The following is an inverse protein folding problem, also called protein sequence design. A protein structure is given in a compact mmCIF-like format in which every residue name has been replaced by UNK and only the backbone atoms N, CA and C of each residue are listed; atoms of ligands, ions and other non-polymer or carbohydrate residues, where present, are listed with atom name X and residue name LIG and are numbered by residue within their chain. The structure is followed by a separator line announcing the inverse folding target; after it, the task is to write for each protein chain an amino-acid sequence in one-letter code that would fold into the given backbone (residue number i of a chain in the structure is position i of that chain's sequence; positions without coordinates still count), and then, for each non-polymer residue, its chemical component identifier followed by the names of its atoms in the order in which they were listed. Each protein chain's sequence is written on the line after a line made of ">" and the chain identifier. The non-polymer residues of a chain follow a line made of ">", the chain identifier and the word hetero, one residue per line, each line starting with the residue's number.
data_IF_835631784952
#
_entry.id   IF_835631784952
#
_cell.length_a   1.000
_cell.length_b   1.000
_cell.length_c   1.000
_cell.angle_alpha   90.00
_cell.angle_beta   90.00
_cell.angle_gamma   90.00
#
_symmetry.space_group_name_H-M   'P 1'
#
loop_
_entity.id
_entity.type
_entity.pdbx_description
1 polymer ?
#
# COMPACT_ATOMS: atom_id res chain seq x y z
N UNK A 1 -11.93 20.61 -6.01
CA UNK A 1 -10.26 20.55 -5.36
C UNK A 1 -9.89 20.96 -4.12
N UNK A 2 -9.05 20.98 -3.42
CA UNK A 2 -9.12 21.59 -2.01
C UNK A 2 -7.76 21.53 -2.06
N UNK A 3 -6.73 21.89 -2.56
CA UNK A 3 -5.60 21.86 -3.00
C UNK A 3 -5.26 23.49 -2.13
N UNK A 4 -4.41 23.89 -1.70
CA UNK A 4 -3.59 24.90 -1.49
C UNK A 4 -2.67 24.92 -2.24
N UNK A 5 -2.08 26.06 -2.44
CA UNK A 5 -0.61 26.77 -2.93
C UNK A 5 0.54 26.15 -1.64
N UNK A 6 1.48 25.16 -1.68
CA UNK A 6 2.22 25.34 -0.65
C UNK A 6 3.35 26.68 -0.68
N UNK A 7 3.40 27.36 -1.60
CA UNK A 7 4.05 28.03 -1.60
C UNK A 7 3.68 29.29 -1.15
N UNK A 8 2.43 29.33 -1.35
CA UNK A 8 2.09 30.54 -0.42
C UNK A 8 1.50 29.65 1.61
N UNK A 9 1.53 28.68 2.11
CA UNK A 9 1.96 28.37 2.92
C UNK A 9 3.22 28.60 3.44
N UNK A 10 4.74 28.70 3.07
CA UNK A 10 5.86 28.73 3.10
C UNK A 10 6.12 30.19 3.70
N UNK A 11 5.24 31.31 3.04
CA UNK A 11 5.31 32.41 3.44
C UNK A 11 5.19 32.91 4.79
N UNK A 12 4.08 32.17 5.11
CA UNK A 12 3.61 32.41 6.41
C UNK A 12 4.17 31.46 7.28
N UNK A 13 4.89 30.59 7.09
CA UNK A 13 5.61 29.40 8.03
C UNK A 13 5.52 30.61 9.83
N UNK A 14 5.07 29.87 10.80
CA UNK A 14 4.93 30.79 12.05
C UNK A 14 3.61 31.25 12.25
N UNK A 15 2.96 31.58 11.10
CA UNK A 15 1.37 31.98 11.80
C UNK A 15 0.29 31.11 11.48
N UNK A 16 -0.68 30.36 12.96
CA UNK A 16 -1.49 29.63 13.11
C UNK A 16 -2.20 29.64 11.89
N UNK A 17 -2.59 28.13 11.13
CA UNK A 17 -3.25 28.00 10.44
C UNK A 17 -3.17 26.58 9.50
N UNK A 18 -2.06 26.17 10.08
CA UNK A 18 -1.62 24.61 9.11
C UNK A 18 -1.70 23.15 10.03
N UNK A 19 -3.15 23.39 9.95
CA UNK A 19 -3.38 21.54 11.02
C UNK A 19 -2.98 20.35 10.36
N UNK A 20 -2.52 20.46 9.27
CA UNK A 20 -1.61 18.89 8.55
C UNK A 20 -2.01 19.12 6.79
N UNK A 21 -1.41 18.25 6.59
CA UNK A 21 -1.46 18.16 4.40
C UNK A 21 -1.88 16.38 4.68
N UNK A 22 -2.78 16.09 4.10
CA UNK A 22 -3.21 15.11 3.79
C UNK A 22 -2.38 14.56 1.93
N UNK A 23 -1.91 13.58 2.02
CA UNK A 23 -1.09 12.55 0.50
C UNK A 23 -1.42 11.40 0.87
N UNK A 24 -0.96 10.93 -0.48
CA UNK A 24 -1.40 9.46 -0.89
C UNK A 24 -1.45 8.97 -2.21
N UNK A 25 -1.52 7.40 -2.62
CA UNK A 25 -1.75 6.88 -3.69
C UNK A 25 -2.94 6.14 -3.91
N UNK A 26 -3.79 5.89 -4.77
CA UNK A 26 -4.92 5.61 -5.03
C UNK A 26 -4.41 3.67 -4.37
N UNK A 27 -5.42 2.98 -3.79
CA UNK A 27 -5.24 1.60 -3.47
C UNK A 27 -3.76 1.36 -2.19
N UNK A 28 -2.78 2.55 -2.07
CA UNK A 28 -1.89 2.63 -1.49
C UNK A 28 -2.11 2.83 0.08
N UNK A 29 -1.22 3.65 1.17
CA UNK A 29 -1.50 4.11 2.25
C UNK A 29 -1.88 5.61 2.47
N UNK A 30 -2.97 5.61 2.99
CA UNK A 30 -3.51 7.06 3.11
C UNK A 30 -2.75 7.93 4.14
N UNK A 31 -2.14 9.16 3.95
CA UNK A 31 -1.09 9.41 4.87
C UNK A 31 -1.35 11.20 5.12
N UNK A 32 -0.81 11.36 6.31
CA UNK A 32 -0.78 12.58 7.06
C UNK A 32 0.12 13.11 7.97
N UNK A 33 0.68 14.20 7.28
CA UNK A 33 1.84 14.79 8.17
C UNK A 33 1.07 16.76 8.91
N UNK A 34 1.71 16.71 10.22
CA UNK A 34 1.06 17.67 11.06
C UNK A 34 2.25 18.90 11.10
N UNK A 35 3.74 18.21 10.18
CA UNK A 35 4.80 19.14 9.84
C UNK A 35 5.76 18.50 11.06
N UNK A 36 6.06 17.55 11.59
CA UNK A 36 6.55 17.23 12.05
C UNK A 36 6.53 15.33 12.52
N UNK A 37 5.52 15.07 12.58
CA UNK A 37 5.01 13.80 12.50
C UNK A 37 4.57 13.52 10.96
N UNK A 38 5.15 12.07 10.43
CA UNK A 38 4.46 11.61 8.96
C UNK A 38 3.99 10.58 9.60
N UNK A 39 2.67 10.12 9.44
CA UNK A 39 1.25 9.28 9.41
C UNK A 39 1.32 8.63 8.44
N UNK A 40 1.30 7.13 8.57
CA UNK A 40 1.02 6.36 6.76
C UNK A 40 -0.07 5.63 7.13
N UNK A 41 -0.88 5.58 7.07
CA UNK A 41 -2.23 4.63 7.36
C UNK A 41 -2.47 3.57 6.10
N UNK A 42 -1.95 2.24 6.69
CA UNK A 42 -1.81 0.79 5.52
C UNK A 42 -3.47 0.67 5.57
N UNK A 43 -3.73 -0.49 5.02
CA UNK A 43 -4.88 -1.38 5.38
C UNK A 43 -4.86 -1.98 6.19
N UNK A 44 -6.05 -1.96 6.71
CA UNK A 44 -6.88 -3.10 7.48
C UNK A 44 -6.52 -4.95 7.83
N UNK A 45 -6.10 -5.15 6.19
CA UNK A 45 -6.03 -6.48 5.91
C UNK A 45 -5.82 -6.78 4.68
N UNK A 46 -5.61 -8.19 4.53
CA UNK A 46 -4.92 -8.44 3.33
C UNK A 46 -5.39 -8.25 2.10
N UNK A 47 -6.92 -7.82 2.10
CA UNK A 47 -7.77 -8.14 0.85
C UNK A 47 -7.84 -6.12 0.29
N UNK A 48 -7.11 -5.52 1.09
CA UNK A 48 -7.18 -3.83 0.56
C UNK A 48 -8.48 -3.35 0.48
N UNK A 49 -9.80 -4.12 0.62
CA UNK A 49 -10.76 -4.05 0.60
C UNK A 49 -11.69 -2.93 0.97
N UNK A 50 -12.81 -2.37 0.95
CA UNK A 50 -13.12 -2.19 -0.35
C UNK A 50 -12.43 -1.06 -0.82
N UNK A 51 -12.02 -1.26 -2.36
CA UNK A 51 -11.58 -0.24 -2.74
C UNK A 51 -12.29 -0.04 -3.99
N UNK A 52 -12.98 1.34 -4.21
CA UNK A 52 -13.60 1.64 -5.51
C UNK A 52 -13.00 3.04 -6.33
N UNK A 53 -12.89 3.15 -7.70
CA UNK A 53 -12.66 4.10 -8.51
C UNK A 53 -13.76 4.92 -8.95
N UNK A 54 -13.68 6.29 -9.39
CA UNK A 54 -14.08 7.54 -9.05
C UNK A 54 -14.15 8.26 -10.59
N UNK A 55 -14.48 8.28 -11.62
CA UNK A 55 -14.39 8.59 -13.25
C UNK A 55 -15.45 8.70 -14.02
N UNK A 56 -14.81 10.01 -14.61
CA UNK A 56 -15.53 10.59 -15.98
C UNK A 56 -14.80 9.54 -17.38
N UNK A 57 -13.74 9.15 -17.18
CA UNK A 57 -12.87 8.83 -18.35
C UNK A 57 -12.72 7.72 -18.39
N UNK A 58 -13.18 5.92 -19.31
CA UNK A 58 -13.76 4.88 -18.74
C UNK A 58 -12.22 4.30 -19.05
N UNK A 59 -11.38 4.82 -19.06
CA UNK A 59 -9.36 4.33 -18.89
C UNK A 59 -9.10 4.24 -17.71
N UNK A 60 -8.43 3.00 -17.94
CA UNK A 60 -7.23 2.78 -16.94
C UNK A 60 -6.22 3.65 -16.82
N UNK A 61 -4.74 4.01 -16.29
CA UNK A 61 -3.94 4.78 -16.70
C UNK A 61 -3.05 4.04 -18.00
N UNK A 62 -2.86 2.91 -18.01
CA UNK A 62 -2.20 2.41 -19.63
C UNK A 62 -3.40 1.60 -20.57
N UNK A 63 -4.59 1.40 -20.52
CA UNK A 63 -5.58 0.33 -21.32
C UNK A 63 -7.27 1.90 -21.25
N UNK A 64 -7.69 0.40 -21.82
CA UNK A 64 -9.40 1.12 -21.55
C UNK A 64 -9.75 0.41 -20.64
N UNK A 65 -11.13 0.44 -20.19
CA UNK A 65 -11.71 -0.62 -19.09
C UNK A 65 -11.90 -1.88 -19.94
N UNK A 66 -12.40 -2.66 -19.63
CA UNK A 66 -13.26 -3.92 -20.11
C UNK A 66 -14.47 -3.40 -20.16
N UNK A 67 -15.11 -4.29 -21.03
CA UNK A 67 -16.60 -4.40 -21.06
C UNK A 67 -17.13 -4.72 -19.67
N UNK A 68 -16.60 -5.99 -19.62
CA UNK A 68 -17.37 -5.48 -17.99
C UNK A 68 -17.41 -5.48 -16.76
N UNK A 69 -16.13 -3.93 -16.73
CA UNK A 69 -16.01 -2.98 -16.15
C UNK A 69 -17.21 -2.23 -16.33
N UNK A 70 -17.27 -1.80 -17.49
CA UNK A 70 -18.44 -0.67 -18.50
C UNK A 70 -20.02 -0.79 -17.82
N UNK A 71 -20.36 -2.28 -17.90
CA UNK A 71 -21.64 -2.78 -17.58
C UNK A 71 -21.97 -2.95 -16.31
N UNK A 72 -21.19 -2.98 -15.55
CA UNK A 72 -21.25 -3.34 -13.94
C UNK A 72 -21.02 -1.80 -13.19
N UNK A 73 -20.80 -0.66 -14.06
CA UNK A 73 -20.62 0.82 -12.98
C UNK A 73 -22.05 1.15 -12.53
N UNK A 74 -21.55 2.06 -11.66
CA UNK A 74 -22.98 2.38 -11.03
C UNK A 74 -22.31 3.95 -10.80
N UNK A 75 -23.60 4.97 -11.32
CA UNK A 75 -23.67 6.77 -10.87
C UNK A 75 -23.13 7.08 -9.47
N UNK A 76 -22.29 7.14 -8.78
CA UNK A 76 -21.65 8.11 -7.30
C UNK A 76 -22.55 9.67 -7.66
N UNK A 77 -22.93 10.05 -6.09
CA UNK A 77 -23.24 11.00 -5.89
C UNK A 77 -21.94 12.18 -6.20
N UNK A 78 -22.49 13.50 -6.63
CA UNK A 78 -21.37 14.31 -6.54
C UNK A 78 -20.35 14.79 -5.68
N UNK A 79 -19.08 14.23 -5.75
CA UNK A 79 -18.29 14.70 -4.42
C UNK A 79 -17.57 15.92 -4.37
N UNK A 80 -17.43 16.34 -3.43
CA UNK A 80 -16.99 17.99 -3.35
C UNK A 80 -16.17 18.33 -4.25
N UNK A 81 -14.96 17.75 -5.15
CA UNK A 81 -13.88 18.02 -5.60
C UNK A 81 -14.48 17.94 -7.36
N UNK A 82 -15.52 17.48 -7.79
CA UNK A 82 -16.35 17.35 -8.29
C UNK A 82 -17.41 18.15 -9.53
N UNK A 83 -17.50 19.09 -8.27
CA UNK A 83 -18.12 20.52 -8.54
C UNK A 83 -19.93 20.31 -9.49
N UNK A 84 -20.61 19.01 -8.75
CA UNK A 84 -21.75 18.41 -9.13
C UNK A 84 -21.79 17.51 -10.02
N UNK A 85 -20.87 17.50 -10.80
CA UNK A 85 -21.15 15.69 -11.74
C UNK A 85 -21.22 14.78 -10.98
N UNK A 86 -21.58 13.94 -11.50
CA UNK A 86 -21.65 12.88 -10.78
C UNK A 86 -20.36 11.47 -11.49
N UNK A 87 -19.82 10.92 -11.03
CA UNK A 87 -18.34 10.00 -11.70
C UNK A 87 -19.33 8.73 -12.05
N UNK A 88 -18.60 8.20 -12.61
CA UNK A 88 -18.93 6.45 -12.38
C UNK A 88 -18.23 5.86 -11.30
N UNK A 89 -18.35 4.88 -10.81
CA UNK A 89 -18.06 4.48 -9.29
C UNK A 89 -18.40 3.02 -9.69
N UNK A 90 -17.15 2.19 -9.91
CA UNK A 90 -16.96 0.58 -9.67
C UNK A 90 -15.90 0.37 -8.60
N UNK A 91 -16.06 -1.14 -8.58
CA UNK A 91 -14.73 -1.68 -7.37
C UNK A 91 -13.57 -1.34 -8.76
N UNK A 92 -12.41 -0.99 -7.90
CA UNK A 92 -10.83 -0.76 -8.58
C UNK A 92 -10.23 -2.14 -7.97
N UNK A 93 -9.21 -2.84 -8.89
CA UNK A 93 -8.19 -4.48 -9.08
C UNK A 93 -7.32 -3.23 -7.79
N UNK A 94 -6.78 -3.82 -6.72
CA UNK A 94 -5.79 -3.67 -5.96
C UNK A 94 -4.88 -3.88 -6.79
N UNK A 95 -3.98 -2.75 -6.65
CA UNK A 95 -2.48 -2.71 -7.18
C UNK A 95 -1.46 -3.78 -6.72
N UNK A 96 -0.45 -4.09 -7.60
CA UNK A 96 0.32 -5.07 -6.68
C UNK A 96 1.33 -4.64 -5.59
N UNK A 97 1.23 -3.47 -4.97
CA UNK A 97 1.62 -2.75 -3.88
C UNK A 97 0.49 -2.79 -3.04
N UNK A 98 0.49 -3.70 -2.04
CA UNK A 98 -0.13 -3.64 -1.01
C UNK A 98 0.22 -3.08 0.10
N UNK A 99 -0.42 -1.90 0.61
CA UNK A 99 -0.04 -1.31 1.83
C UNK A 99 0.22 -2.04 3.18
N UNK A 100 -1.21 -3.24 2.90
CA UNK A 100 -0.79 -4.20 4.22
C UNK A 100 0.16 -5.17 4.74
N UNK A 101 0.85 -5.10 3.52
CA UNK A 101 2.70 -5.91 3.75
C UNK A 101 2.95 -4.91 4.34
N UNK A 102 3.18 -3.28 3.86
CA UNK A 102 4.19 -2.20 4.78
C UNK A 102 3.63 -1.95 5.58
N UNK A 103 2.61 -2.51 6.60
CA UNK A 103 2.21 -2.15 7.50
C UNK A 103 1.55 -0.31 7.68
N UNK A 104 1.32 0.28 8.74
CA UNK A 104 0.73 1.09 9.29
C UNK A 104 2.07 1.85 10.16
N UNK A 105 2.30 3.34 9.52
CA UNK A 105 3.95 4.01 9.94
C UNK A 105 3.58 4.98 10.74
N UNK A 106 4.16 5.49 11.62
CA UNK A 106 4.37 6.62 11.99
C UNK A 106 5.76 6.82 12.03
N UNK A 107 6.46 8.61 11.77
CA UNK A 107 7.87 8.88 12.13
C UNK A 107 7.73 10.32 12.56
N UNK A 108 8.88 10.08 13.33
CA UNK A 108 9.07 11.75 13.96
C UNK A 108 10.24 12.56 13.12
N UNK A 109 10.00 13.52 11.80
CA UNK A 109 10.80 13.94 11.17
C UNK A 109 11.86 14.56 11.86
N UNK A 110 11.41 15.51 13.13
CA UNK A 110 12.91 15.96 14.00
C UNK A 110 14.07 15.18 14.62
N UNK A 111 13.64 14.18 14.67
CA UNK A 111 14.70 12.81 15.21
C UNK A 111 15.20 11.69 13.95
N UNK A 112 13.68 11.37 12.77
CA UNK A 112 14.38 10.67 11.42
C UNK A 112 13.91 11.46 10.45
N UNK A 113 14.65 12.24 10.35
CA UNK A 113 14.19 13.18 8.94
C UNK A 113 14.07 12.03 7.69
N UNK A 114 15.13 11.00 7.79
CA UNK A 114 14.90 10.02 6.33
C UNK A 114 13.63 8.81 6.81
N UNK A 115 12.96 9.31 7.77
CA UNK A 115 12.02 8.07 7.93
C UNK A 115 12.35 6.59 7.75
N UNK A 116 13.72 6.25 8.31
CA UNK A 116 14.47 5.46 8.36
C UNK A 116 13.82 4.70 9.87
N UNK A 117 13.70 4.89 10.59
CA UNK A 117 12.95 4.38 12.16
C UNK A 117 11.62 4.64 12.58
N UNK A 118 10.78 3.55 12.35
CA UNK A 118 9.37 4.12 12.54
C UNK A 118 9.05 4.16 14.19
N UNK A 119 8.58 5.26 14.52
CA UNK A 119 7.91 5.76 15.77
C UNK A 119 7.18 5.12 16.40
N UNK A 120 7.05 4.10 17.59
CA UNK A 120 5.68 3.64 18.05
C UNK A 120 5.81 4.32 19.58
N UNK A 121 4.30 5.36 19.06
CA UNK A 121 4.37 6.26 20.14
C UNK A 121 2.35 6.44 20.11
N UNK A 122 1.65 5.59 21.23
CA UNK A 122 0.18 5.53 20.90
C UNK A 122 -0.29 6.56 21.19
N UNK A 123 0.10 7.69 21.98
CA UNK A 123 -0.62 8.96 21.75
C UNK A 123 -0.67 10.09 20.84
N UNK A 124 1.20 9.48 20.37
CA UNK A 124 0.56 10.43 18.90
C UNK A 124 0.05 9.52 18.05
N UNK A 125 0.13 8.19 17.58
CA UNK A 125 -0.45 7.69 16.69
C UNK A 125 -1.91 8.49 16.22
N UNK A 126 -2.66 7.89 17.61
CA UNK A 126 -3.64 8.01 18.01
C UNK A 126 -4.24 9.94 17.66
N UNK A 127 -3.58 10.84 18.19
CA UNK A 127 -3.74 12.48 17.70
C UNK A 127 -3.57 12.40 15.88
N UNK A 128 -2.24 11.62 14.84
CA UNK A 128 -2.46 11.49 13.83
C UNK A 128 -3.41 10.61 13.59
N UNK A 129 -3.81 9.81 14.16
CA UNK A 129 -5.21 8.84 13.36
C UNK A 129 -6.31 10.28 13.15
N UNK A 130 -6.52 10.79 14.39
CA UNK A 130 -7.77 11.54 14.60
C UNK A 130 -7.33 12.76 13.11
N UNK A 131 -5.90 13.48 12.78
CA UNK A 131 -6.03 14.23 12.33
C UNK A 131 -6.41 13.79 10.71
N UNK A 132 -5.94 12.56 10.77
CA UNK A 132 -6.33 11.64 9.15
C UNK A 132 -7.90 11.58 9.22
N UNK A 133 -8.18 11.30 9.93
CA UNK A 133 -9.91 11.02 9.90
C UNK A 133 -10.52 12.27 9.46
N UNK A 134 -9.84 13.49 10.46
CA UNK A 134 -10.67 14.71 9.73
C UNK A 134 -10.04 15.25 8.64
N UNK A 135 -8.86 15.09 8.19
CA UNK A 135 -8.58 15.14 6.63
C UNK A 135 -9.35 14.70 5.85
N UNK A 136 -9.87 13.15 5.96
CA UNK A 136 -9.98 12.37 5.12
C UNK A 136 -11.87 13.01 4.51
N UNK A 137 -12.60 13.34 5.80
CA UNK A 137 -13.69 13.69 6.21
C UNK A 137 -14.42 15.23 5.52
N UNK A 138 -13.25 16.22 6.01
CA UNK A 138 -12.85 17.66 5.22
C UNK A 138 -13.07 17.32 3.53
N UNK A 139 -12.00 15.86 2.81
CA UNK A 139 -11.95 15.67 1.76
C UNK A 139 -13.24 15.33 0.94
N UNK A 140 -14.06 14.67 1.60
CA UNK A 140 -15.42 14.02 0.89
C UNK A 140 -14.71 12.15 0.65
N UNK A 141 -13.77 11.84 1.32
CA UNK A 141 -13.53 10.53 1.44
C UNK A 141 -14.72 9.77 1.66
N UNK A 142 -15.32 8.90 0.74
CA UNK A 142 -15.67 7.68 0.48
C UNK A 142 -15.87 6.44 2.06
N UNK A 143 -17.20 6.51 2.27
CA UNK A 143 -17.10 5.21 3.57
C UNK A 143 -16.36 3.84 2.98
N UNK A 144 -15.97 3.73 2.17
CA UNK A 144 -15.60 2.61 1.66
C UNK A 144 -14.11 3.02 2.22
N UNK A 145 -12.90 3.59 1.64
CA UNK A 145 -11.94 4.06 2.61
C UNK A 145 -11.67 4.41 3.79
N UNK A 146 -12.65 4.46 5.03
CA UNK A 146 -12.42 4.28 6.04
C UNK A 146 -12.91 2.82 6.58
N UNK A 147 -13.59 1.88 6.13
CA UNK A 147 -14.12 0.62 6.15
C UNK A 147 -12.70 0.17 5.77
N UNK A 148 -11.85 0.80 4.83
CA UNK A 148 -10.79 -0.53 4.22
C UNK A 148 -9.49 -0.23 5.53
N UNK A 149 -9.47 1.28 5.70
CA UNK A 149 -8.33 1.66 6.92
C UNK A 149 -8.73 1.00 8.01
N UNK A 150 -10.04 0.53 8.45
CA UNK A 150 -10.31 0.52 9.86
C UNK A 150 -10.45 1.81 10.53
N UNK A 151 -10.57 2.31 10.09
CA UNK A 151 -11.21 3.56 11.03
C UNK A 151 -12.97 3.96 10.89
N UNK A 152 -13.29 4.54 12.15
CA UNK A 152 -14.76 5.17 12.13
C UNK A 152 -15.17 6.15 11.17
N UNK A 153 -16.12 5.63 10.27
CA UNK A 153 -16.71 6.90 9.63
C UNK A 153 -17.27 7.90 10.20
N UNK A 154 -18.34 7.58 11.33
CA UNK A 154 -19.34 8.66 12.03
C UNK A 154 -18.55 9.06 13.39
N UNK A 155 -17.91 8.99 13.21
CA UNK A 155 -16.78 9.05 14.71
C UNK A 155 -15.54 9.49 15.23
N UNK A 156 -15.03 9.20 15.89
CA UNK A 156 -13.70 9.76 16.53
C UNK A 156 -13.29 8.50 16.69
N UNK A 157 -11.51 8.45 15.84
CA UNK A 157 -10.73 7.12 16.34
C UNK A 157 -10.32 7.12 17.94
N UNK A 158 -10.54 6.19 18.63
CA UNK A 158 -9.88 5.43 19.66
C UNK A 158 -8.81 4.17 19.30
N UNK A 159 -8.39 4.41 20.88
CA UNK A 159 -7.20 3.47 20.71
C UNK A 159 -7.33 2.13 20.45
N UNK A 160 -8.65 1.63 20.44
CA UNK A 160 -8.88 0.38 19.76
C UNK A 160 -8.44 0.32 17.88
N UNK A 161 -8.18 1.72 17.37
CA UNK A 161 -7.83 1.67 15.81
C UNK A 161 -6.69 1.73 15.62
N UNK A 162 -5.68 1.73 16.74
CA UNK A 162 -4.00 2.17 16.76
C UNK A 162 -3.43 0.41 15.68
N UNK A 163 -3.11 0.93 14.80
CA UNK A 163 -2.24 -0.25 14.12
C UNK A 163 -0.82 -0.45 13.99
N UNK A 164 0.01 0.96 13.99
CA UNK A 164 1.48 0.71 14.83
C UNK A 164 1.99 -0.39 15.32
N UNK A 165 1.29 -0.75 16.66
CA UNK A 165 1.71 -1.59 17.36
C UNK A 165 1.50 -3.10 17.20
N UNK A 166 0.33 -2.74 16.51
CA UNK A 166 -0.37 -4.33 15.99
C UNK A 166 0.76 -4.88 14.59
N UNK A 167 1.39 -3.70 13.77
CA UNK A 167 1.42 -4.08 12.46
C UNK A 167 3.22 -4.25 12.76
N UNK A 168 3.94 -4.19 13.58
CA UNK A 168 5.17 -3.45 13.81
C UNK A 168 5.72 -4.60 13.21
N UNK A 169 5.72 -5.95 13.63
CA UNK A 169 6.72 -6.89 13.09
C UNK A 169 6.57 -7.28 11.53
N UNK A 170 5.33 -6.98 11.06
CA UNK A 170 5.42 -7.23 9.55
C UNK A 170 5.46 -6.47 8.90
N UNK A 171 6.08 -4.71 9.21
CA UNK A 171 6.23 -3.51 8.43
C UNK A 171 8.21 -4.27 8.61
N UNK A 172 8.45 -4.30 9.87
CA UNK A 172 10.05 -4.41 10.28
C UNK A 172 10.65 -5.67 9.21
N UNK A 173 9.81 -6.89 9.45
CA UNK A 173 10.68 -7.70 8.56
C UNK A 173 10.26 -7.67 6.63
N UNK A 174 9.78 -6.59 6.14
CA UNK A 174 9.61 -5.94 4.86
C UNK A 174 10.38 -5.09 4.65
N UNK A 175 10.72 -4.14 5.59
CA UNK A 175 12.03 -2.94 6.11
C UNK A 175 13.16 -3.75 5.87
N UNK A 176 13.67 -4.84 5.94
CA UNK A 176 14.55 -5.49 6.52
C UNK A 176 15.46 -5.53 4.71
N UNK A 177 16.76 -4.72 5.00
CA UNK A 177 17.88 -4.43 4.34
C UNK A 177 18.02 -5.72 3.24
N UNK A 178 17.87 -5.88 2.07
CA UNK A 178 18.37 -7.28 1.13
C UNK A 178 19.68 -7.34 1.28
N UNK A 179 19.85 -8.36 2.01
CA UNK A 179 22.16 -8.35 2.12
C UNK A 179 22.22 -9.99 1.55
N UNK A 180 23.52 -9.91 1.00
CA UNK A 180 23.98 -11.17 0.58
C UNK A 180 23.37 -11.66 -0.46
N UNK A 181 22.42 -10.98 -1.74
CA UNK A 181 21.96 -11.63 -2.60
C UNK A 181 22.96 -12.10 -3.60
N UNK A 182 24.53 -12.31 -3.52
CA UNK A 182 25.12 -12.44 -4.52
C UNK A 182 25.48 -14.21 -3.69
N UNK A 183 25.22 -14.35 -2.33
CA UNK A 183 25.30 -15.80 -1.54
C UNK A 183 23.91 -16.62 -1.69
N UNK A 184 22.97 -16.23 -2.35
CA UNK A 184 21.96 -17.36 -2.61
C UNK A 184 21.90 -18.02 -3.19
N UNK A 185 21.81 -19.01 -2.77
CA UNK A 185 22.07 -21.17 -3.54
C UNK A 185 20.61 -20.79 -4.43
N UNK A 186 20.66 -21.66 -5.60
CA UNK A 186 20.42 -21.83 -6.34
C UNK A 186 19.93 -20.84 -7.78
N UNK A 187 21.05 -19.87 -7.94
CA UNK A 187 21.29 -18.66 -8.40
C UNK A 187 20.29 -18.89 -9.76
N UNK A 188 20.82 -19.99 -10.67
CA UNK A 188 19.99 -20.82 -11.94
C UNK A 188 18.85 -20.21 -11.84
N UNK A 189 17.82 -20.45 -10.84
CA UNK A 189 16.25 -20.40 -10.79
C UNK A 189 15.89 -19.02 -10.09
N UNK A 190 16.65 -18.48 -8.90
CA UNK A 190 16.21 -17.12 -9.02
C UNK A 190 16.28 -15.73 -9.92
N UNK A 191 16.98 -16.02 -11.23
CA UNK A 191 17.40 -15.67 -12.39
C UNK A 191 16.29 -15.91 -13.39
N UNK A 192 15.51 -16.78 -13.01
CA UNK A 192 14.41 -16.90 -13.96
C UNK A 192 12.81 -15.90 -13.57
N UNK A 193 12.43 -15.23 -14.52
CA UNK A 193 11.23 -14.92 -14.26
C UNK A 193 10.39 -15.87 -13.63
N UNK A 194 9.92 -15.04 -12.28
CA UNK A 194 8.27 -15.73 -12.01
C UNK A 194 7.63 -16.70 -13.00
N UNK A 195 7.34 -15.92 -14.01
CA UNK A 195 6.45 -16.89 -15.16
C UNK A 195 7.74 -17.92 -15.61
N UNK A 196 8.59 -18.37 -15.83
CA UNK A 196 9.43 -19.00 -16.34
C UNK A 196 9.48 -19.95 -15.00
N UNK A 197 9.76 -19.78 -13.68
CA UNK A 197 9.83 -20.89 -12.37
C UNK A 197 8.68 -21.17 -11.91
N UNK A 198 7.75 -20.78 -12.40
CA UNK A 198 6.27 -21.83 -12.39
C UNK A 198 6.21 -23.14 -13.26
N UNK A 199 6.84 -22.88 -14.66
CA UNK A 199 7.13 -23.92 -15.17
C UNK A 199 7.96 -24.71 -15.14
N UNK A 200 8.88 -24.53 -14.12
CA UNK A 200 9.81 -26.00 -13.61
C UNK A 200 9.09 -26.54 -12.55
N UNK A 201 9.29 -28.44 -12.80
CA UNK A 201 8.49 -29.10 -12.31
C UNK A 201 9.48 -28.72 -10.72
N UNK A 202 8.29 -29.09 -9.52
CA UNK A 202 8.63 -29.12 -8.69
C UNK A 202 8.80 -27.38 -8.14
N UNK A 203 9.11 -26.83 -8.51
CA UNK A 203 9.55 -25.03 -7.93
C UNK A 203 7.63 -24.20 -8.03
N UNK A 204 6.91 -24.88 -8.55
CA UNK A 204 5.56 -24.01 -8.06
C UNK A 204 5.40 -24.98 -6.77
N UNK A 205 5.62 -26.04 -6.34
CA UNK A 205 4.75 -26.43 -4.72
C UNK A 205 5.76 -25.63 -3.72
N UNK A 206 7.15 -25.16 -4.20
CA UNK A 206 8.22 -24.14 -3.81
C UNK A 206 7.56 -23.00 -3.28
N UNK A 207 7.01 -22.03 -4.35
CA UNK A 207 6.44 -21.38 -4.27
C UNK A 207 5.19 -20.61 -3.41
N UNK A 208 4.43 -22.22 -3.78
CA UNK A 208 3.05 -22.11 -2.84
C UNK A 208 3.36 -22.34 -1.38
N UNK A 209 4.32 -23.15 -1.13
CA UNK A 209 4.54 -22.96 0.71
C UNK A 209 5.27 -21.95 0.93
N UNK A 210 6.18 -21.04 0.73
CA UNK A 210 6.76 -20.03 1.06
C UNK A 210 6.54 -18.32 0.46
N UNK A 211 5.87 -18.46 -0.55
CA UNK A 211 5.27 -17.27 -0.67
C UNK A 211 4.15 -17.49 -1.34
N UNK A 212 2.67 -18.33 -1.00
CA UNK A 212 1.51 -18.71 -1.31
C UNK A 212 0.60 -17.14 -2.45
N UNK A 213 1.03 -15.77 -1.63
CA UNK A 213 0.56 -14.41 -2.85
C UNK A 213 0.89 -14.59 -4.23
N UNK A 214 2.14 -15.14 -4.70
CA UNK A 214 2.74 -15.21 -6.06
C UNK A 214 2.37 -16.47 -6.94
N UNK A 215 1.55 -17.53 -6.12
CA UNK A 215 0.80 -18.00 -7.25
C UNK A 215 -0.69 -18.57 -7.30
N UNK A 216 -0.78 -17.44 -6.46
CA UNK A 216 -2.83 -16.99 -6.93
C UNK A 216 -2.92 -16.16 -7.96
N UNK A 217 -4.08 -15.75 -7.94
CA UNK A 217 -4.80 -14.65 -8.93
C UNK A 217 -3.95 -13.18 -9.27
N UNK A 218 -2.59 -12.80 -8.09
CA UNK A 218 -2.25 -12.01 -8.34
C UNK A 218 -0.77 -12.20 -9.22
N UNK A 219 -0.44 -12.81 -9.92
CA UNK A 219 0.86 -12.96 -11.20
C UNK A 219 0.61 -11.56 -12.25
N UNK A 220 -0.84 -12.01 -12.66
CA UNK A 220 -1.20 -10.84 -13.64
C UNK A 220 -1.14 -9.17 -13.29
N UNK A 221 -0.66 -9.40 -12.11
CA UNK A 221 -0.23 -7.88 -11.93
C UNK A 221 1.22 -7.46 -11.55
N UNK A 222 2.07 -8.70 -11.43
CA UNK A 222 3.60 -8.55 -11.69
C UNK A 222 3.94 -8.69 -13.08
N UNK A 223 5.12 -7.36 -13.25
CA UNK A 223 6.01 -7.46 -14.28
C UNK A 223 5.81 -8.70 -15.00
N UNK A 224 5.71 -8.99 -16.13
CA UNK A 224 6.06 -9.95 -16.45
C UNK A 224 7.52 -11.05 -16.78
N UNK A 225 8.74 -9.94 -16.40
CA UNK A 225 10.03 -10.41 -16.21
C UNK A 225 10.88 -10.16 -14.98
N UNK A 226 9.98 -9.56 -13.95
CA UNK A 226 10.38 -9.71 -12.86
C UNK A 226 10.92 -11.31 -12.15
N UNK A 227 11.97 -10.88 -11.40
CA UNK A 227 12.60 -12.26 -11.02
C UNK A 227 12.31 -12.67 -9.73
N UNK A 228 12.51 -13.30 -8.66
CA UNK A 228 11.86 -13.17 -7.03
C UNK A 228 13.01 -12.57 -6.42
N UNK A 229 14.40 -12.06 -7.01
CA UNK A 229 15.34 -10.65 -6.47
C UNK A 229 14.46 -9.23 -6.73
N UNK A 230 13.83 -9.08 -7.81
CA UNK A 230 12.93 -7.94 -8.24
C UNK A 230 11.61 -7.75 -7.10
N UNK A 231 11.23 -9.19 -7.38
CA UNK A 231 9.72 -9.21 -5.92
C UNK A 231 10.11 -8.42 -4.84
N UNK A 232 11.45 -9.10 -3.98
CA UNK A 232 12.03 -8.55 -2.89
C UNK A 232 12.48 -7.43 -2.75
N UNK A 233 13.27 -6.55 -3.95
CA UNK A 233 13.72 -5.39 -4.38
C UNK A 233 11.96 -4.47 -4.09
N UNK A 234 11.32 -4.83 -4.84
CA UNK A 234 9.83 -4.18 -5.00
C UNK A 234 9.16 -4.14 -3.52
N UNK A 235 9.65 -4.74 -2.23
CA UNK A 235 8.85 -5.52 -1.49
C UNK A 235 7.58 -6.00 -1.31
N UNK A 236 7.82 -6.69 -2.10
CA UNK A 236 6.60 -8.24 -2.93
C UNK A 236 6.40 -9.27 -1.72
N UNK A 237 7.89 -9.55 -1.42
CA UNK A 237 8.11 -10.92 -0.50
C UNK A 237 9.16 -10.14 0.05
N UNK A 238 9.43 -10.68 1.64
CA UNK A 238 10.65 -10.40 2.60
C UNK A 238 12.06 -10.86 2.36
N UNK A 239 13.12 -10.49 2.47
CA UNK A 239 14.46 -11.08 2.57
C UNK A 239 14.35 -12.46 3.03
N UNK A 240 13.37 -12.51 4.24
CA UNK A 240 13.67 -14.25 4.70
C UNK A 240 12.68 -14.91 3.67
N UNK A 241 11.82 -14.57 3.26
CA UNK A 241 11.06 -15.25 2.19
C UNK A 241 11.93 -15.80 1.19
N UNK A 242 12.68 -14.35 0.50
CA UNK A 242 13.61 -14.66 -0.09
C UNK A 242 14.96 -15.69 -0.34
N UNK A 243 15.05 -15.93 1.14
CA UNK A 243 16.47 -16.55 1.33
C UNK A 243 15.66 -18.17 1.70
N UNK A 244 14.43 -18.15 2.10
CA UNK A 244 13.88 -19.67 2.49
C UNK A 244 13.28 -20.49 0.74
N UNK A 245 12.78 -19.14 0.08
CA UNK A 245 12.41 -19.93 -1.63
C UNK A 245 14.03 -20.45 -1.98
N UNK A 246 15.56 -19.40 -2.25
CA UNK A 246 16.45 -19.76 -2.81
C UNK A 246 16.95 -20.90 -1.69
N UNK A 247 16.75 -21.58 -0.18
CA UNK A 247 17.06 -22.68 0.08
C UNK A 247 16.34 -24.06 -0.41
N UNK A 248 15.16 -23.77 -0.38
CA UNK A 248 14.12 -24.56 -0.60
C UNK A 248 14.11 -25.30 -2.42
N UNK A 249 14.22 -24.68 -3.33
CA UNK A 249 14.70 -24.27 -4.84
C UNK A 249 16.05 -24.93 -4.97
N UNK A 250 16.86 -25.53 -3.89
CA UNK A 250 17.94 -26.33 -4.09
C UNK A 250 17.53 -27.47 -4.43
N UNK A 251 16.82 -27.93 -3.85
CA UNK A 251 15.88 -29.46 -4.00
C UNK A 251 15.16 -29.57 -5.30
N UNK A 252 15.00 -29.03 -6.19
CA UNK A 252 14.31 -28.22 -7.40
C UNK A 252 15.76 -29.20 -8.68
N UNK A 253 14.93 -30.30 -9.37
CA UNK A 253 16.11 -30.41 -10.59
C UNK A 253 16.39 -29.63 -11.23
N UNK A 254 17.28 -28.89 -11.57
CA UNK A 254 17.44 -28.20 -13.14
C UNK A 254 17.56 -28.94 -14.10
N UNK A 255 17.01 -29.38 -14.93
CA UNK A 255 16.74 -30.34 -16.63
C UNK A 255 17.97 -29.76 -17.41
#
# INVERSE_FOLDING_TARGET
>A
MQGRDLALATRTCGQQGWDGALFGIHGGHVNVTDGRHVYMRGAVDVSNAPLEEYTLMPTHMRSRFAVRELTEWEPAEPLSCTKGIRTMRMPATPTWMNPWQHGTLLFDLDNDPAQEHPLRDDETELRMLQLLARRMRESDAPRSQFERLGIPFDGEPTQEHLLVAAQEERARALAEPLTGLDELPARELLDLSVHELVQVDGARAVLEEHAPGLVSTELDAVPGRATLIDLASYALITSEQLRALASALTRVPTG
#
